data_IF_651553672533
#
_entry.id   IF_651553672533
#
_cell.length_a   1.000
_cell.length_b   1.000
_cell.length_c   1.000
_cell.angle_alpha   90.00
_cell.angle_beta   90.00
_cell.angle_gamma   90.00
#
_symmetry.space_group_name_H-M   'P 1'
#
loop_
_entity.id
_entity.type
_entity.pdbx_description
1 polymer ?
#
# COMPACT_ATOMS: atom_id res chain seq x y z
N UNK A 1 2.72 0.29 10.38
CA UNK A 1 1.41 0.68 9.51
C UNK A 1 1.18 -0.95 9.11
N UNK A 2 1.67 -1.79 8.81
CA UNK A 2 1.14 -3.47 9.00
C UNK A 2 0.15 -3.74 9.86
N UNK A 3 0.26 -3.50 11.44
CA UNK A 3 -1.02 -3.85 11.84
C UNK A 3 -2.17 -3.06 11.81
N UNK A 4 -2.59 -2.19 11.06
CA UNK A 4 -3.43 -1.49 10.70
C UNK A 4 -4.25 -2.30 9.65
N UNK A 5 -3.80 -2.48 8.51
CA UNK A 5 -4.11 -3.97 7.55
C UNK A 5 -4.64 -5.15 8.35
N UNK A 6 -3.70 -5.54 9.22
CA UNK A 6 -4.34 -6.49 9.84
C UNK A 6 -5.18 -6.62 10.36
N UNK A 7 -5.46 -6.10 11.41
CA UNK A 7 -6.91 -5.01 12.13
C UNK A 7 -7.66 -5.45 11.21
N UNK A 8 -7.84 -4.72 10.29
CA UNK A 8 -9.07 -4.20 9.36
C UNK A 8 -9.31 -5.75 8.58
N UNK A 9 -8.59 -6.68 8.34
CA UNK A 9 -8.60 -7.91 8.11
C UNK A 9 -9.32 -8.97 9.09
N UNK A 10 -8.89 -8.91 9.84
CA UNK A 10 -9.46 -9.28 11.82
C UNK A 10 -11.22 -8.92 11.64
N UNK A 11 -11.49 -7.90 11.86
CA UNK A 11 -12.39 -7.03 11.61
C UNK A 11 -13.35 -7.55 10.47
N UNK A 12 -12.88 -7.76 9.50
CA UNK A 12 -13.84 -8.02 8.48
C UNK A 12 -14.27 -9.62 8.32
N UNK A 13 -13.56 -10.13 9.19
CA UNK A 13 -13.66 -11.62 9.23
C UNK A 13 -14.40 -12.20 10.38
N UNK A 14 -14.95 -10.77 11.16
CA UNK A 14 -15.67 -11.31 12.77
C UNK A 14 -14.23 -11.98 13.85
N UNK A 15 -13.62 -11.33 13.99
CA UNK A 15 -12.99 -11.66 14.85
C UNK A 15 -12.18 -10.48 16.03
N UNK A 16 -11.55 -10.47 16.89
CA UNK A 16 -11.45 -9.25 17.93
C UNK A 16 -9.94 -9.13 16.82
N UNK A 17 -9.74 -7.41 17.24
CA UNK A 17 -8.98 -7.07 16.82
C UNK A 17 -7.64 -6.79 18.17
N UNK A 18 -6.27 -6.35 17.60
CA UNK A 18 -5.77 -6.19 18.62
C UNK A 18 -5.54 -4.61 19.15
N UNK A 19 -6.53 -4.21 19.78
CA UNK A 19 -6.97 -2.76 20.44
C UNK A 19 -8.61 -3.12 21.27
N UNK A 20 -8.22 -2.13 21.91
CA UNK A 20 -9.46 -1.77 22.85
C UNK A 20 -10.75 -1.20 22.36
N UNK A 21 -10.94 -0.45 21.17
CA UNK A 21 -11.62 -0.30 20.33
C UNK A 21 -11.25 -0.04 19.23
N UNK A 22 -12.00 -0.32 17.66
CA UNK A 22 -11.60 -0.02 16.13
C UNK A 22 -12.89 0.17 15.58
N UNK A 23 -12.96 1.53 15.13
CA UNK A 23 -14.36 1.42 14.16
C UNK A 23 -13.32 1.82 12.60
N UNK A 24 -13.86 1.04 11.89
CA UNK A 24 -13.54 0.82 10.52
C UNK A 24 -14.69 1.01 9.54
N UNK A 25 -14.11 1.28 8.26
CA UNK A 25 -15.26 1.33 7.09
C UNK A 25 -15.31 -0.01 6.08
N UNK A 26 -15.98 -0.75 5.77
CA UNK A 26 -15.94 -2.20 4.79
C UNK A 26 -15.35 -1.83 3.87
N UNK A 27 -13.88 -2.15 3.49
CA UNK A 27 -13.01 -2.69 2.29
C UNK A 27 -12.68 -3.45 1.63
N UNK A 28 -13.34 -3.95 0.50
CA UNK A 28 -13.35 -4.60 -0.61
C UNK A 28 -12.01 -4.84 -1.41
N UNK A 29 -11.08 -4.16 -1.11
CA UNK A 29 -9.63 -4.38 -1.57
C UNK A 29 -8.49 -3.96 -0.31
N UNK A 30 -7.61 -4.70 -0.15
CA UNK A 30 -6.26 -3.87 0.67
C UNK A 30 -4.99 -3.99 -0.60
N UNK A 31 -4.38 -2.89 -1.19
CA UNK A 31 -3.28 -3.17 -1.51
C UNK A 31 -2.11 -2.33 -0.41
N UNK A 32 -1.01 -3.11 -0.85
CA UNK A 32 0.25 -3.47 -0.03
C UNK A 32 1.13 -2.29 -1.08
N UNK A 33 2.18 -1.42 -0.81
CA UNK A 33 3.33 -1.55 -1.39
C UNK A 33 4.13 -0.99 -0.22
N UNK A 34 5.03 -1.66 0.41
CA UNK A 34 5.74 -1.84 1.79
C UNK A 34 7.34 -2.14 1.18
N UNK A 35 8.20 -1.18 1.56
CA UNK A 35 9.70 -1.44 0.66
C UNK A 35 10.15 -2.94 1.73
N UNK A 36 10.21 -4.08 0.92
CA UNK A 36 11.14 -5.55 1.33
C UNK A 36 12.86 -5.31 0.87
N UNK A 37 13.49 -6.34 1.41
CA UNK A 37 15.32 -6.64 0.83
C UNK A 37 14.83 -6.90 -0.90
N UNK A 38 15.66 -6.00 -1.54
CA UNK A 38 15.41 -6.04 -2.95
C UNK A 38 15.65 -7.21 -3.52
N UNK A 39 15.21 -7.03 -4.75
CA UNK A 39 15.28 -8.10 -6.04
C UNK A 39 16.55 -7.54 -6.77
N UNK A 40 17.36 -7.60 -6.83
CA UNK A 40 18.51 -6.74 -7.74
C UNK A 40 18.42 -6.64 -8.91
N UNK A 41 17.43 -7.98 -9.41
CA UNK A 41 17.46 -8.44 -10.91
C UNK A 41 16.44 -8.27 -11.58
N UNK A 42 16.32 -7.33 -12.54
CA UNK A 42 15.82 -7.46 -13.39
C UNK A 42 16.54 -5.89 -14.04
N UNK A 43 17.12 -5.65 -15.33
CA UNK A 43 17.83 -4.74 -15.96
C UNK A 43 16.65 -3.66 -16.99
N UNK A 44 15.74 -3.17 -15.57
CA UNK A 44 14.95 -1.84 -15.43
C UNK A 44 15.38 -1.18 -14.39
N UNK A 45 15.23 0.44 -14.28
CA UNK A 45 15.26 0.81 -13.18
C UNK A 45 14.18 0.39 -11.94
N UNK A 46 14.91 -0.15 -10.55
CA UNK A 46 14.11 -0.07 -9.27
C UNK A 46 12.87 0.87 -9.61
N UNK A 47 12.91 1.93 -9.56
CA UNK A 47 12.22 3.16 -9.33
C UNK A 47 11.04 2.91 -10.73
N UNK A 48 11.30 2.70 -11.57
CA UNK A 48 10.31 2.55 -12.88
C UNK A 48 9.29 1.25 -12.79
N UNK A 49 10.13 0.23 -12.07
CA UNK A 49 8.84 -0.89 -11.52
C UNK A 49 7.84 -0.47 -10.61
N UNK A 50 8.74 -0.18 -8.97
CA UNK A 50 7.65 0.52 -8.18
C UNK A 50 6.75 1.75 -8.65
N UNK A 51 6.72 2.46 -9.87
CA UNK A 51 6.17 3.35 -10.15
C UNK A 51 4.99 2.02 -10.91
N UNK A 52 5.46 1.43 -12.12
CA UNK A 52 4.38 0.96 -12.77
C UNK A 52 3.59 -0.03 -11.80
N UNK A 53 3.90 -0.64 -10.72
CA UNK A 53 3.46 -1.00 -9.59
C UNK A 53 2.55 -0.37 -8.79
N UNK A 54 3.02 1.12 -8.53
CA UNK A 54 1.59 2.11 -7.81
C UNK A 54 0.59 2.26 -8.90
N UNK A 55 0.99 2.33 -9.73
CA UNK A 55 0.26 2.87 -11.01
C UNK A 55 -0.43 2.07 -11.45
N UNK A 56 -0.15 0.69 -11.06
CA UNK A 56 -1.44 -1.02 -11.18
C UNK A 56 -2.12 -0.49 -9.81
N UNK A 57 -2.09 -0.47 -8.92
CA UNK A 57 -2.84 -0.18 -7.59
C UNK A 57 -3.79 0.70 -7.47
N UNK A 58 -2.90 2.44 -8.14
CA UNK A 58 -4.06 3.43 -8.43
C UNK A 58 -5.12 2.88 -9.17
N UNK A 59 -4.92 2.68 -10.27
CA UNK A 59 -6.06 2.16 -11.78
C UNK A 59 -7.06 1.34 -11.18
N UNK A 60 -7.01 0.46 -9.92
CA UNK A 60 -7.26 -0.55 -9.59
C UNK A 60 -8.47 0.32 -8.22
N UNK A 61 -8.00 1.23 -7.39
CA UNK A 61 -8.43 2.19 -6.54
C UNK A 61 -9.96 2.29 -7.16
N UNK A 62 -10.92 2.10 -5.68
CA UNK A 62 -12.08 3.09 -5.57
C UNK A 62 -12.73 3.05 -3.97
N UNK A 63 -13.68 3.27 -3.66
CA UNK A 63 -13.79 4.05 -2.48
C UNK A 63 -14.06 3.12 -1.22
N UNK A 64 -14.16 2.23 -1.71
CA UNK A 64 -13.57 0.97 -0.78
C UNK A 64 -12.58 0.47 -0.71
N UNK A 65 -11.12 0.53 -1.47
CA UNK A 65 -10.16 0.78 -1.05
C UNK A 65 -9.33 0.84 -0.20
N UNK A 66 -8.69 0.33 0.25
CA UNK A 66 -7.17 0.44 1.63
C UNK A 66 -6.09 0.28 0.87
N UNK A 67 -5.46 1.16 0.72
CA UNK A 67 -4.26 1.16 0.09
C UNK A 67 -2.97 1.65 1.65
N UNK A 68 -1.59 0.86 2.04
CA UNK A 68 -0.64 1.40 2.55
C UNK A 68 0.22 0.90 1.58
N UNK A 69 0.94 1.95 1.89
CA UNK A 69 2.48 2.63 1.21
C UNK A 69 3.46 2.92 2.10
N UNK A 70 4.76 2.28 1.73
CA UNK A 70 5.93 2.99 2.63
C UNK A 70 6.95 3.12 1.84
N UNK A 71 7.41 4.60 2.60
CA UNK A 71 8.83 4.55 1.37
C UNK A 71 8.42 5.00 0.17
N UNK A 72 7.65 5.00 -0.34
CA UNK A 72 7.66 5.14 -1.76
C UNK A 72 8.37 6.52 -2.44
N UNK A 73 8.46 5.95 -3.81
CA UNK A 73 9.34 7.22 -4.53
C UNK A 73 10.48 7.39 -3.24
N UNK A 74 11.17 6.71 -2.88
CA UNK A 74 12.23 7.40 -1.78
C UNK A 74 13.46 7.44 -2.23
N UNK A 75 14.00 8.31 -3.04
CA UNK A 75 15.06 8.49 -3.83
C UNK A 75 15.03 9.37 -5.22
N UNK A 76 14.15 10.21 -5.04
CA UNK A 76 13.85 10.95 -6.75
C UNK A 76 13.40 12.24 -5.91
N UNK A 77 13.54 13.16 -7.33
CA UNK A 77 13.83 14.45 -7.38
C UNK A 77 12.49 14.70 -7.38
N UNK A 78 12.21 16.02 -5.82
CA UNK A 78 10.68 16.39 -5.54
C UNK A 78 9.81 16.80 -7.06
N UNK A 79 10.20 17.04 -7.95
CA UNK A 79 9.75 17.48 -9.10
C UNK A 79 8.54 16.15 -10.19
N UNK A 80 9.16 15.16 -9.66
CA UNK A 80 8.27 13.90 -10.07
C UNK A 80 7.29 13.51 -9.42
N UNK A 81 7.38 13.56 -7.88
CA UNK A 81 6.46 13.50 -6.74
C UNK A 81 5.34 14.45 -6.52
N UNK A 82 5.17 15.45 -7.36
CA UNK A 82 4.09 16.52 -7.14
C UNK A 82 3.57 16.45 -8.50
N UNK A 83 3.57 15.39 -9.33
CA UNK A 83 2.64 15.57 -10.46
C UNK A 83 0.87 15.48 -10.06
N UNK A 84 0.71 16.83 -10.41
CA UNK A 84 -0.75 17.33 -9.83
C UNK A 84 -1.54 15.92 -10.98
#
# INVERSE_FOLDING_TARGET
>A
MKSIGLNIILAQIGYFTASTSFEYFPYNSLFTRIVGTDNLFKGQSSFMVELTELMAILKRNNSNTLIIGDEICKGTFYYFASAK
#
